data_IF_927697106405
#
_entry.id   IF_927697106405
#
_cell.length_a   1.000
_cell.length_b   1.000
_cell.length_c   1.000
_cell.angle_alpha   90.00
_cell.angle_beta   90.00
_cell.angle_gamma   90.00
#
_symmetry.space_group_name_H-M   'P 1'
#
loop_
_entity.id
_entity.type
_entity.pdbx_description
1 polymer ?
#
# COMPACT_ATOMS: atom_id res chain seq x y z
N UNK A 1 1.12 6.52 -5.81
CA UNK A 1 -0.20 7.57 -5.75
C UNK A 1 -1.24 7.34 -6.64
N UNK A 2 -2.66 7.26 -6.40
CA UNK A 2 -3.76 6.81 -7.31
C UNK A 2 -4.68 7.93 -7.04
N UNK A 3 -5.60 8.18 -7.91
CA UNK A 3 -7.04 8.82 -7.72
C UNK A 3 -7.82 7.40 -7.87
N UNK A 4 -8.63 7.87 -6.62
CA UNK A 4 -9.34 6.53 -6.53
C UNK A 4 -11.08 6.64 -6.43
N UNK A 5 -12.32 6.13 -7.27
CA UNK A 5 -13.44 6.51 -7.58
C UNK A 5 -14.13 4.97 -6.26
N UNK A 6 -15.30 5.68 -5.55
CA UNK A 6 -15.83 4.84 -4.96
C UNK A 6 -17.22 4.04 -5.71
N UNK A 7 -17.36 3.08 -6.25
CA UNK A 7 -18.22 2.19 -7.43
C UNK A 7 -19.60 1.67 -6.90
N UNK A 8 -20.28 2.31 -5.32
CA UNK A 8 -21.38 2.61 -5.06
C UNK A 8 -21.99 3.65 -5.18
N UNK A 9 -21.04 4.90 -5.54
CA UNK A 9 -21.75 6.09 -5.85
C UNK A 9 -21.94 6.60 -7.15
N UNK A 10 -22.59 7.00 -7.64
CA UNK A 10 -23.42 8.00 -9.08
C UNK A 10 -22.23 8.98 -9.10
N UNK A 11 -21.82 9.26 -9.79
CA UNK A 11 -21.55 8.39 -11.50
C UNK A 11 -20.27 7.60 -11.72
N UNK A 12 -19.59 6.95 -10.80
CA UNK A 12 -18.81 6.30 -10.69
C UNK A 12 -19.35 4.92 -10.75
N UNK A 13 -20.65 4.48 -10.63
CA UNK A 13 -20.64 3.14 -10.67
C UNK A 13 -20.95 2.86 -12.10
N UNK A 14 -20.78 3.71 -13.04
CA UNK A 14 -20.69 3.87 -14.90
C UNK A 14 -19.11 3.69 -15.25
N UNK A 15 -18.44 1.97 -15.31
CA UNK A 15 -17.23 2.09 -15.68
C UNK A 15 -16.84 2.99 -16.76
N UNK A 16 -17.56 3.11 -17.95
CA UNK A 16 -17.42 4.36 -18.39
C UNK A 16 -16.69 5.86 -18.34
N UNK A 17 -17.13 6.47 -16.66
CA UNK A 17 -17.03 7.58 -16.13
C UNK A 17 -15.65 7.34 -15.70
N UNK A 18 -15.22 6.02 -15.36
CA UNK A 18 -13.99 6.02 -14.62
C UNK A 18 -13.20 5.74 -15.54
N UNK A 19 -13.09 5.37 -16.68
CA UNK A 19 -12.45 5.14 -18.06
C UNK A 19 -12.33 6.81 -18.36
N UNK A 20 -13.30 7.52 -18.63
CA UNK A 20 -13.00 8.91 -19.09
C UNK A 20 -12.10 9.92 -18.16
N UNK A 21 -12.40 9.18 -16.92
CA UNK A 21 -11.66 9.73 -16.07
C UNK A 21 -9.67 9.67 -16.16
N UNK A 22 -9.46 8.23 -16.15
CA UNK A 22 -8.42 8.01 -16.36
C UNK A 22 -7.64 8.08 -17.64
N UNK A 23 -8.27 8.53 -19.10
CA UNK A 23 -7.99 8.85 -20.04
C UNK A 23 -7.81 10.33 -20.11
N UNK A 24 -9.00 11.20 -19.40
CA UNK A 24 -8.77 12.64 -19.00
C UNK A 24 -7.57 13.68 -18.28
N UNK A 25 -7.26 12.35 -17.80
CA UNK A 25 -5.93 12.73 -16.77
C UNK A 25 -4.49 12.95 -16.96
N UNK A 26 -4.02 14.01 -17.69
CA UNK A 26 -2.59 14.46 -18.08
C UNK A 26 -1.49 13.64 -16.63
N UNK A 27 -1.68 12.57 -16.11
CA UNK A 27 -0.84 11.94 -15.57
C UNK A 27 1.17 12.47 -15.77
N UNK A 28 1.24 12.27 -16.46
CA UNK A 28 2.65 12.56 -17.28
C UNK A 28 3.38 14.21 -16.71
N UNK A 29 2.34 15.11 -16.90
CA UNK A 29 1.83 16.52 -15.95
C UNK A 29 2.31 16.68 -14.63
N UNK A 30 1.32 15.62 -13.99
CA UNK A 30 1.11 15.76 -12.67
C UNK A 30 2.80 15.25 -11.92
N UNK A 31 3.15 14.18 -12.79
CA UNK A 31 4.57 13.84 -12.18
C UNK A 31 5.76 15.00 -12.82
N UNK A 32 5.61 15.19 -13.54
CA UNK A 32 6.85 16.62 -13.85
C UNK A 32 7.16 17.74 -12.76
N UNK A 33 5.33 18.10 -12.45
CA UNK A 33 5.28 19.20 -11.68
C UNK A 33 5.16 19.57 -10.59
N UNK A 34 5.21 17.90 -9.33
CA UNK A 34 5.25 17.68 -8.25
C UNK A 34 5.70 16.62 -7.39
N UNK A 35 6.29 15.85 -8.52
CA UNK A 35 7.36 15.15 -7.94
C UNK A 35 9.06 15.11 -8.27
N UNK A 36 9.58 14.70 -7.39
CA UNK A 36 11.08 14.90 -6.95
C UNK A 36 11.53 14.05 -8.36
N UNK A 37 12.90 13.95 -8.88
CA UNK A 37 13.83 13.15 -9.92
C UNK A 37 13.68 12.10 -9.06
N UNK A 38 13.10 11.08 -10.00
CA UNK A 38 13.50 9.61 -10.15
C UNK A 38 11.97 8.69 -9.57
N UNK A 39 11.14 10.10 -9.94
CA UNK A 39 9.46 9.53 -9.81
C UNK A 39 9.24 9.08 -11.18
N UNK A 40 8.16 8.19 -11.98
CA UNK A 40 7.29 8.07 -12.57
C UNK A 40 6.27 7.76 -12.97
N UNK A 41 6.05 7.82 -14.32
CA UNK A 41 4.40 7.92 -14.37
C UNK A 41 3.87 6.45 -13.78
N UNK A 42 2.76 5.80 -13.04
CA UNK A 42 2.58 4.94 -12.65
C UNK A 42 1.92 4.04 -14.21
N UNK A 43 2.77 3.15 -14.65
CA UNK A 43 1.80 2.24 -15.84
C UNK A 43 1.35 0.46 -15.44
N UNK A 44 1.09 0.97 -13.70
CA UNK A 44 -0.01 0.36 -13.63
C UNK A 44 -0.31 0.32 -11.82
N UNK A 45 -1.36 -0.03 -11.15
CA UNK A 45 -0.90 0.05 -9.98
C UNK A 45 -0.02 -0.28 -9.11
N UNK A 46 0.52 -1.36 -9.19
CA UNK A 46 1.74 -2.09 -8.51
C UNK A 46 2.86 -1.06 -9.37
N UNK A 47 4.39 -0.77 -8.44
CA UNK A 47 5.41 -0.42 -8.44
C UNK A 47 6.17 -1.86 -9.81
N UNK A 48 6.63 -1.43 -10.70
CA UNK A 48 7.27 -2.24 -11.38
C UNK A 48 8.79 -2.72 -11.05
N UNK A 49 8.78 -2.36 -9.95
CA UNK A 49 10.37 -2.36 -8.67
C UNK A 49 9.54 -3.99 -8.28
N UNK A 50 8.19 -3.86 -8.08
CA UNK A 50 7.90 -5.29 -7.42
C UNK A 50 7.52 -6.16 -8.36
N UNK A 51 7.94 -7.62 -8.29
CA UNK A 51 7.72 -8.81 -8.90
C UNK A 51 6.26 -8.61 -9.39
N UNK A 52 6.14 -8.90 -10.79
CA UNK A 52 4.39 -9.01 -11.08
C UNK A 52 4.37 -7.77 -10.99
N UNK A 53 4.55 -6.99 -10.64
CA UNK A 53 4.01 -5.62 -10.71
C UNK A 53 3.48 -5.06 -12.27
N UNK A 54 4.38 -4.98 -12.71
CA UNK A 54 3.58 -4.52 -14.27
C UNK A 54 3.77 -5.47 -15.61
N UNK A 55 2.83 -6.34 -14.77
CA UNK A 55 2.68 -7.28 -15.66
C UNK A 55 1.39 -7.42 -16.19
N UNK A 56 0.99 -7.64 -17.83
CA UNK A 56 -0.52 -7.04 -18.28
C UNK A 56 -0.21 -5.87 -18.83
N UNK A 57 -1.35 -5.59 -19.20
CA UNK A 57 -1.30 -4.05 -19.98
C UNK A 57 -1.18 -2.77 -18.97
N UNK A 58 -0.45 -2.08 -20.10
CA UNK A 58 -0.40 -1.02 -19.37
C UNK A 58 -1.48 0.46 -19.50
N UNK A 59 -1.28 0.82 -18.47
CA UNK A 59 -2.91 1.98 -18.33
C UNK A 59 -2.82 2.96 -19.51
N UNK A 60 -4.15 3.19 -19.46
CA UNK A 60 -4.71 3.99 -20.58
C UNK A 60 -3.58 5.61 -20.72
N UNK A 61 -3.27 5.66 -21.81
CA UNK A 61 -2.52 7.25 -22.33
C UNK A 61 -3.48 7.99 -22.02
N UNK A 62 -3.42 9.85 -22.07
CA UNK A 62 -3.68 10.74 -22.16
C UNK A 62 -4.51 11.09 -23.65
N UNK A 63 -5.41 10.81 -23.55
CA UNK A 63 -6.62 11.69 -24.46
C UNK A 63 -8.14 12.56 -24.14
N UNK A 64 -7.62 13.40 -24.15
CA UNK A 64 -9.22 14.02 -23.60
C UNK A 64 -10.09 14.25 -24.24
N UNK A 65 -9.85 14.12 -25.84
CA UNK A 65 -11.00 13.97 -26.91
C UNK A 65 -11.81 12.27 -26.79
N UNK A 66 -10.67 11.30 -26.97
CA UNK A 66 -11.89 10.06 -26.39
C UNK A 66 -12.27 10.00 -25.09
N UNK A 67 -11.60 10.74 -23.78
CA UNK A 67 -12.22 11.20 -22.76
C UNK A 67 -13.75 11.43 -22.56
N UNK A 68 -13.64 12.64 -23.56
CA UNK A 68 -15.04 13.59 -23.67
C UNK A 68 -16.07 12.45 -24.39
N UNK A 69 -15.64 11.90 -25.33
CA UNK A 69 -16.82 11.23 -26.25
C UNK A 69 -17.33 9.83 -25.70
N UNK A 70 -16.21 9.82 -24.62
CA UNK A 70 -16.49 8.05 -23.36
C UNK A 70 -17.67 8.81 -22.36
N UNK A 71 -17.22 10.08 -22.10
CA UNK A 71 -18.30 10.96 -20.50
C UNK A 71 -19.51 11.05 -21.39
N UNK A 72 -19.42 11.33 -22.70
CA UNK A 72 -21.14 11.83 -23.31
C UNK A 72 -21.57 10.29 -23.76
N UNK A 73 -21.23 9.09 -24.28
CA UNK A 73 -21.51 7.92 -24.30
C UNK A 73 -22.13 7.24 -23.09
N UNK A 74 -21.43 7.74 -21.69
CA UNK A 74 -21.93 7.60 -20.39
C UNK A 74 -23.22 8.13 -19.91
N UNK A 75 -23.90 9.41 -20.55
CA UNK A 75 -24.81 10.29 -20.40
C UNK A 75 -24.31 11.35 -20.22
N UNK A 76 -23.06 11.71 -20.20
CA UNK A 76 -22.74 12.77 -19.34
C UNK A 76 -21.73 13.88 -20.12
N UNK A 77 -22.67 14.29 -21.33
CA UNK A 77 -21.48 15.10 -22.25
C UNK A 77 -21.42 16.53 -22.12
N UNK A 78 -22.05 17.25 -21.03
CA UNK A 78 -21.54 18.32 -20.21
C UNK A 78 -21.10 18.52 -19.02
N UNK A 79 -20.27 17.07 -18.59
CA UNK A 79 -19.96 16.51 -17.45
C UNK A 79 -20.70 16.63 -16.26
N UNK A 80 -20.28 16.96 -14.88
CA UNK A 80 -20.99 16.43 -13.89
C UNK A 80 -20.11 17.40 -12.80
N UNK A 81 -21.21 17.31 -11.01
CA UNK A 81 -20.49 18.10 -10.29
C UNK A 81 -20.04 16.53 -9.38
N UNK A 82 -18.74 17.22 -8.73
CA UNK A 82 -18.18 15.90 -7.71
C UNK A 82 -17.30 16.67 -6.73
N UNK A 83 -16.88 15.79 -6.23
CA UNK A 83 -15.63 16.40 -4.85
C UNK A 83 -14.44 15.38 -5.02
N UNK A 84 -13.41 16.45 -4.54
CA UNK A 84 -11.89 15.73 -4.46
C UNK A 84 -11.64 15.65 -3.05
N UNK A 85 -11.39 14.64 -2.50
CA UNK A 85 -11.02 14.57 -1.05
C UNK A 85 -9.85 13.92 -0.89
N UNK A 86 -9.48 14.86 0.10
CA UNK A 86 -7.58 14.29 0.57
C UNK A 86 -7.51 14.96 1.76
N UNK A 87 -6.09 14.27 2.66
CA UNK A 87 -5.79 15.03 4.10
C UNK A 87 -4.41 15.68 3.00
N UNK A 88 -4.18 17.23 3.97
CA UNK A 88 -3.29 17.65 3.56
C UNK A 88 -1.71 17.06 4.64
N UNK A 89 -1.22 16.19 3.78
CA UNK A 89 -0.15 15.46 4.73
C UNK A 89 0.83 15.07 3.67
N UNK A 90 2.18 15.62 3.66
CA UNK A 90 3.24 15.03 3.06
C UNK A 90 3.44 13.50 3.00
N UNK A 91 3.39 12.65 1.83
CA UNK A 91 3.55 11.22 1.56
C UNK A 91 4.89 10.96 0.32
N UNK A 92 5.79 10.33 0.53
CA UNK A 92 6.67 9.81 -0.45
C UNK A 92 5.81 9.48 -1.87
N UNK A 93 4.36 9.05 -1.90
CA UNK A 93 3.83 9.00 -2.88
C UNK A 93 2.65 10.06 -3.02
N UNK A 94 2.68 10.95 -2.06
CA UNK A 94 1.51 12.45 -2.85
C UNK A 94 2.73 13.80 -1.86
N UNK A 95 3.84 14.10 -2.42
CA UNK A 95 4.44 15.27 -1.67
C UNK A 95 3.83 16.41 -1.84
N UNK A 96 3.02 16.86 -2.59
CA UNK A 96 2.03 18.34 -2.87
C UNK A 96 0.76 18.21 -2.68
N UNK A 97 -0.01 17.35 -2.01
CA UNK A 97 -1.84 17.05 -1.94
C UNK A 97 -2.32 18.20 -2.34
N UNK A 98 -1.83 19.30 -1.77
CA UNK A 98 -3.01 20.70 -1.97
C UNK A 98 -2.69 21.25 -3.53
N UNK A 99 -1.06 21.11 -4.17
CA UNK A 99 -1.28 21.41 -5.48
C UNK A 99 -1.41 20.06 -6.54
N UNK A 100 -1.25 19.18 -6.25
CA UNK A 100 -2.20 17.67 -7.04
C UNK A 100 -3.40 17.97 -7.06
N UNK A 101 -4.19 18.11 -6.07
CA UNK A 101 -5.74 18.27 -6.12
C UNK A 101 -6.21 19.30 -6.76
N UNK A 102 -5.70 20.60 -7.00
CA UNK A 102 -6.18 21.75 -7.77
C UNK A 102 -5.07 21.38 -8.95
N UNK A 103 -4.46 20.92 -9.07
CA UNK A 103 -4.16 20.42 -11.14
C UNK A 103 -5.40 19.51 -11.45
N UNK A 104 -5.33 18.50 -10.55
CA UNK A 104 -6.28 17.59 -10.91
C UNK A 104 -7.67 18.51 -11.07
N UNK A 105 -8.44 18.49 -10.55
CA UNK A 105 -9.48 20.14 -10.69
C UNK A 105 -9.43 20.40 -11.99
N UNK A 106 -8.37 21.36 -12.20
CA UNK A 106 -8.54 22.03 -13.31
C UNK A 106 -8.54 20.82 -14.58
N UNK A 107 -7.66 19.95 -14.33
CA UNK A 107 -7.62 18.54 -16.21
C UNK A 107 -9.16 18.30 -15.51
N UNK A 108 -10.15 17.98 -14.67
CA UNK A 108 -11.12 17.67 -14.69
C UNK A 108 -12.54 18.50 -15.27
N UNK A 109 -11.88 20.01 -14.86
CA UNK A 109 -13.03 20.95 -15.50
C UNK A 109 -12.74 20.77 -17.01
N UNK A 110 -12.01 20.50 -17.76
CA UNK A 110 -11.74 20.36 -19.44
C UNK A 110 -12.17 18.90 -19.94
N UNK A 111 -12.68 17.97 -18.49
CA UNK A 111 -13.75 17.58 -19.00
C UNK A 111 -15.65 17.84 -19.08
N UNK A 112 -15.61 18.55 -18.79
CA UNK A 112 -17.02 19.59 -17.89
C UNK A 112 -16.97 18.77 -16.19
N UNK A 113 -16.04 18.10 -15.83
CA UNK A 113 -16.63 17.80 -14.22
C UNK A 113 -16.33 18.81 -12.94
N UNK A 114 -17.22 18.99 -12.61
CA UNK A 114 -16.25 20.28 -11.46
C UNK A 114 -16.66 19.60 -10.33
N UNK A 115 -15.21 19.61 -9.96
CA UNK A 115 -14.89 18.92 -8.59
C UNK A 115 -14.90 20.28 -7.55
N UNK A 116 -15.48 19.86 -6.34
CA UNK A 116 -15.33 20.80 -5.38
C UNK A 116 -13.86 19.77 -4.29
N UNK A 117 -12.82 20.90 -4.31
CA UNK A 117 -11.98 20.35 -2.85
C UNK A 117 -12.18 20.25 -1.72
N UNK A 118 -12.32 19.11 -0.81
CA UNK A 118 -12.53 19.01 0.03
C UNK A 118 -11.31 18.40 1.47
N UNK A 119 -10.80 19.15 1.99
CA UNK A 119 -9.68 19.34 2.85
C UNK A 119 -10.67 18.22 3.96
N UNK A 120 -9.69 17.06 4.58
CA UNK A 120 -10.18 16.81 5.57
C UNK A 120 -9.12 15.98 6.74
N UNK A 121 -9.60 15.91 7.79
CA UNK A 121 -8.52 15.38 8.64
C UNK A 121 -7.72 14.07 8.64
N UNK A 122 -6.42 13.80 8.62
CA UNK A 122 -6.13 12.81 8.40
C UNK A 122 -6.92 11.31 8.90
N UNK A 123 -6.99 11.32 10.40
CA UNK A 123 -7.55 10.12 10.69
C UNK A 123 -8.93 9.91 10.36
N UNK A 124 -10.11 10.52 9.93
CA UNK A 124 -11.18 10.95 9.49
C UNK A 124 -10.89 10.89 8.01
N UNK A 125 -10.03 11.18 7.25
CA UNK A 125 -10.09 10.83 5.74
C UNK A 125 -9.91 9.22 5.57
N UNK A 126 -9.01 8.57 5.92
CA UNK A 126 -8.25 7.21 6.40
C UNK A 126 -9.89 6.12 6.88
N UNK A 127 -10.34 6.79 7.55
CA UNK A 127 -11.74 5.73 8.47
C UNK A 127 -12.37 6.11 7.17
N UNK A 128 -13.10 7.22 6.53
CA UNK A 128 -14.18 6.91 5.80
C UNK A 128 -14.05 6.79 3.87
N UNK A 129 -12.50 6.76 3.50
CA UNK A 129 -11.65 5.98 2.29
C UNK A 129 -11.89 4.45 2.88
N UNK A 130 -11.21 4.32 3.70
CA UNK A 130 -11.04 2.76 3.86
C UNK A 130 -12.49 1.89 4.13
N UNK A 131 -13.70 2.65 4.36
CA UNK A 131 -15.11 1.82 4.60
C UNK A 131 -15.43 2.28 3.33
N UNK A 132 -15.10 2.76 2.32
CA UNK A 132 -15.92 3.10 1.23
C UNK A 132 -17.11 4.15 1.03
N UNK A 133 -16.83 5.08 2.31
CA UNK A 133 -18.36 6.20 2.25
C UNK A 133 -17.94 7.55 1.43
N UNK A 134 -16.92 7.72 1.27
CA UNK A 134 -16.64 8.87 0.10
C UNK A 134 -17.53 8.94 -1.21
N UNK A 135 -17.92 10.29 -1.76
CA UNK A 135 -19.24 10.22 -2.56
C UNK A 135 -18.04 10.86 -3.82
N UNK A 136 -17.16 10.96 -3.57
CA UNK A 136 -16.28 11.90 -4.99
C UNK A 136 -14.96 10.78 -5.31
N UNK A 137 -13.92 11.74 -6.28
CA UNK A 137 -12.70 11.31 -5.83
C UNK A 137 -12.16 11.41 -5.06
N UNK A 138 -11.17 10.45 -4.54
CA UNK A 138 -10.08 10.56 -3.56
C UNK A 138 -8.86 10.51 -3.68
N UNK A 139 -7.64 11.11 -3.10
CA UNK A 139 -6.35 10.94 -3.73
C UNK A 139 -5.12 10.13 -2.62
N UNK A 140 -5.39 9.08 -2.88
CA UNK A 140 -4.73 8.14 -1.74
C UNK A 140 -3.81 7.50 -2.43
N UNK A 141 -2.34 6.76 -1.83
CA UNK A 141 -1.40 5.84 -2.09
C UNK A 141 -0.92 4.88 -1.35
N UNK A 142 -0.31 3.99 -1.75
CA UNK A 142 0.06 3.15 -0.78
C UNK A 142 1.63 2.70 -1.00
N UNK A 143 2.33 2.87 0.05
CA UNK A 143 4.09 1.93 0.40
C UNK A 143 3.73 0.38 0.44
N UNK A 144 4.77 -0.13 -0.14
CA UNK A 144 4.93 -1.78 -0.09
C UNK A 144 5.65 -2.12 1.43
N UNK A 145 4.72 -2.58 2.14
CA UNK A 145 5.31 -3.27 3.38
C UNK A 145 6.17 -4.42 3.69
N UNK A 146 5.74 -5.39 2.29
CA UNK A 146 6.43 -6.48 2.26
C UNK A 146 6.84 -6.12 0.18
N UNK A 147 7.74 -6.54 -0.64
CA UNK A 147 8.33 -6.57 -1.88
C UNK A 147 7.32 -7.66 -2.82
N UNK A 148 6.33 -7.51 -2.63
CA UNK A 148 5.00 -8.73 -3.30
C UNK A 148 3.51 -8.14 -3.79
N UNK A 149 3.46 -8.41 -5.12
CA UNK A 149 2.87 -8.44 -5.52
C UNK A 149 1.10 -7.71 -4.87
N UNK A 150 1.24 -9.09 -4.02
CA UNK A 150 0.19 -9.35 -3.00
C UNK A 150 -0.15 -7.78 -1.66
N UNK A 151 0.90 -7.42 -1.60
CA UNK A 151 0.80 -5.82 -0.97
C UNK A 151 0.28 -5.18 -1.17
N UNK A 152 -0.19 -5.13 -2.77
CA UNK A 152 -0.82 -3.90 -3.33
C UNK A 152 -2.11 -4.97 -3.85
N UNK A 153 -2.30 -5.34 -4.10
CA UNK A 153 -3.34 -6.21 -4.88
C UNK A 153 -4.33 -7.11 -3.80
N UNK A 154 -4.02 -7.73 -3.03
CA UNK A 154 -4.66 -8.50 -1.60
C UNK A 154 -5.43 -7.68 -0.82
N UNK A 155 -4.65 -6.92 -0.30
CA UNK A 155 -4.94 -5.72 0.42
C UNK A 155 -6.02 -5.01 -0.33
N UNK A 156 -5.82 -4.18 -1.00
CA UNK A 156 -6.97 -3.24 -1.90
C UNK A 156 -8.36 -4.30 -2.55
N UNK A 157 -7.59 -5.31 -2.57
CA UNK A 157 -8.89 -5.98 -3.74
C UNK A 157 -9.44 -7.58 -2.97
N UNK A 158 -9.17 -7.68 -2.09
CA UNK A 158 -10.30 -8.76 -0.86
C UNK A 158 -11.73 -8.42 -1.08
N UNK A 159 -12.65 -9.27 -1.36
CA UNK A 159 -13.61 -9.49 -1.52
C UNK A 159 -14.10 -8.93 0.21
N UNK A 160 -13.52 -8.58 1.19
CA UNK A 160 -14.57 -7.84 2.45
C UNK A 160 -13.96 -5.93 2.35
N UNK A 161 -12.69 -5.95 1.39
CA UNK A 161 -12.80 -4.57 1.69
C UNK A 161 -13.85 -3.66 0.94
N UNK A 162 -14.23 -2.52 1.55
CA UNK A 162 -15.31 -2.05 0.69
C UNK A 162 -14.32 -0.59 0.21
N UNK A 163 -13.18 -0.14 0.56
CA UNK A 163 -12.70 0.83 -0.10
C UNK A 163 -12.77 1.45 -1.49
N UNK A 164 -13.07 0.49 -2.55
CA UNK A 164 -13.66 1.10 -3.60
C UNK A 164 -14.94 0.75 -4.66
N UNK A 165 -15.99 0.53 -3.05
CA UNK A 165 -17.22 -0.17 -3.01
C UNK A 165 -17.54 -1.25 -3.34
N UNK A 166 -17.95 -1.84 -4.41
CA UNK A 166 -18.29 -3.28 -4.49
C UNK A 166 -17.53 -4.02 -4.81
N UNK A 167 -17.18 -4.94 -4.18
CA UNK A 167 -16.14 -5.72 -5.15
C UNK A 167 -15.77 -6.45 -6.43
N UNK A 168 -14.64 -6.54 -7.17
CA UNK A 168 -14.23 -6.78 -8.09
C UNK A 168 -14.03 -8.04 -8.41
N UNK A 169 -15.06 -9.40 -8.75
CA UNK A 169 -14.52 -11.01 -8.58
C UNK A 169 -13.67 -10.99 -10.08
N UNK A 170 -13.30 -10.34 -10.48
CA UNK A 170 -12.29 -10.80 -11.68
C UNK A 170 -10.99 -10.26 -11.31
N UNK A 171 -11.13 -9.41 -10.00
CA UNK A 171 -9.46 -9.51 -9.67
C UNK A 171 -9.27 -10.39 -8.30
N UNK A 172 -10.07 -10.53 -7.28
CA UNK A 172 -10.14 -11.12 -6.22
C UNK A 172 -10.00 -12.57 -6.73
N UNK A 173 -10.76 -13.41 -7.35
CA UNK A 173 -10.84 -14.92 -7.32
C UNK A 173 -9.26 -15.00 -8.10
N UNK A 174 -9.25 -14.20 -9.07
CA UNK A 174 -7.34 -14.35 -9.49
C UNK A 174 -6.73 -14.20 -8.68
N UNK A 175 -6.46 -13.64 -7.83
CA UNK A 175 -5.65 -13.68 -6.41
C UNK A 175 -6.07 -14.82 -5.42
N UNK A 176 -7.19 -15.51 -5.42
CA UNK A 176 -7.44 -16.40 -4.06
C UNK A 176 -7.00 -17.68 -5.12
N UNK A 177 -7.03 -17.45 -6.34
CA UNK A 177 -6.21 -18.75 -7.34
C UNK A 177 -4.45 -18.78 -7.14
N UNK A 178 -4.20 -17.43 -7.57
CA UNK A 178 -2.84 -17.84 -7.28
C UNK A 178 -2.03 -17.60 -6.15
N UNK A 179 -2.81 -17.43 -4.94
CA UNK A 179 -2.09 -17.90 -3.47
C UNK A 179 -1.98 -19.42 -3.27
N UNK A 180 -2.84 -20.32 -3.85
CA UNK A 180 -2.20 -21.63 -4.12
C UNK A 180 -1.56 -22.28 -5.20
N UNK A 181 -0.57 -21.48 -5.64
CA UNK A 181 0.27 -21.98 -6.41
C UNK A 181 2.01 -21.72 -6.10
N UNK A 182 2.65 -22.73 -5.75
CA UNK A 182 3.66 -22.55 -4.87
C UNK A 182 5.05 -21.64 -6.10
N UNK A 183 4.50 -21.91 -7.48
CA UNK A 183 5.29 -22.41 -8.73
C UNK A 183 4.83 -20.67 -8.92
N UNK A 184 5.92 -19.44 -9.26
CA UNK A 184 5.95 -18.15 -9.38
C UNK A 184 5.21 -18.06 -11.34
N UNK A 185 6.49 -19.34 -11.75
CA UNK A 185 5.33 -18.83 -13.27
C UNK A 185 4.27 -19.23 -13.24
N UNK A 186 3.96 -20.11 -12.82
CA UNK A 186 2.68 -20.88 -12.85
C UNK A 186 1.41 -19.49 -12.06
N UNK A 187 2.16 -18.45 -11.10
CA UNK A 187 0.67 -17.96 -10.72
C UNK A 187 1.04 -16.47 -11.63
N UNK A 188 2.13 -16.35 -12.12
CA UNK A 188 2.45 -15.01 -13.06
C UNK A 188 1.05 -14.63 -14.35
N UNK A 189 0.53 -15.64 -14.87
CA UNK A 189 -0.74 -15.42 -15.45
C UNK A 189 -1.44 -14.95 -14.89
N UNK A 190 -2.46 -15.29 -13.58
CA UNK A 190 -3.03 -14.84 -12.95
C UNK A 190 -3.00 -13.40 -12.42
N UNK A 191 -1.84 -12.95 -12.32
CA UNK A 191 -1.68 -11.76 -12.06
C UNK A 191 -1.49 -10.73 -13.05
N UNK A 192 -1.43 -11.21 -13.94
CA UNK A 192 -1.62 -10.82 -15.54
C UNK A 192 -2.72 -10.41 -16.00
N UNK A 193 -3.99 -11.43 -15.39
CA UNK A 193 -5.51 -11.41 -15.56
C UNK A 193 -5.84 -10.57 -14.93
N UNK A 194 -5.35 -10.29 -13.43
CA UNK A 194 -6.12 -9.13 -11.99
C UNK A 194 -5.47 -7.85 -12.72
N UNK A 195 -4.25 -8.24 -12.82
CA UNK A 195 -3.47 -6.48 -13.64
C UNK A 195 -4.65 -5.87 -14.67
N UNK A 196 -5.04 -6.58 -15.56
CA UNK A 196 -5.78 -6.22 -16.38
C UNK A 196 -7.27 -5.80 -16.34
N UNK A 197 -7.17 -6.75 -15.69
CA UNK A 197 -9.32 -6.47 -14.67
C UNK A 197 -9.30 -4.91 -14.52
N UNK A 198 -7.76 -4.59 -13.84
CA UNK A 198 -8.06 -3.70 -12.68
C UNK A 198 -8.23 -2.68 -13.64
N UNK A 199 -7.16 -2.64 -14.55
CA UNK A 199 -7.04 -1.61 -15.82
C UNK A 199 -8.46 -1.48 -16.21
N UNK A 200 -9.14 -2.22 -16.86
CA UNK A 200 -10.82 -2.48 -17.95
C UNK A 200 -11.92 -2.14 -16.58
N UNK A 201 -11.91 -2.13 -15.06
CA UNK A 201 -12.77 -1.77 -14.57
C UNK A 201 -12.64 -0.77 -13.56
N UNK A 202 -11.48 -0.19 -14.09
CA UNK A 202 -10.82 1.16 -13.06
C UNK A 202 -11.35 1.65 -11.70
N UNK A 203 -11.12 1.20 -11.21
CA UNK A 203 -11.36 0.97 -9.47
C UNK A 203 -10.67 2.39 -9.29
N UNK A 204 -9.36 2.66 -9.40
CA UNK A 204 -8.73 3.66 -9.24
C UNK A 204 -7.90 4.59 -10.48
N UNK A 205 -7.06 5.15 -10.61
CA UNK A 205 -6.50 6.01 -12.03
C UNK A 205 -5.25 6.04 -11.05
N UNK A 206 -3.61 5.11 -11.49
CA UNK A 206 -2.54 5.09 -10.92
C UNK A 206 -1.80 5.76 -11.31
N UNK A 207 -1.58 7.36 -10.78
CA UNK A 207 -1.13 8.28 -11.34
C UNK A 207 0.88 8.73 -11.33
N UNK A 208 1.62 8.17 -9.95
CA UNK A 208 2.65 7.85 -10.06
C UNK A 208 3.40 6.72 -8.88
N UNK A 209 4.58 6.70 -9.29
CA UNK A 209 5.39 6.06 -8.25
C UNK A 209 5.95 6.43 -8.18
N UNK A 210 6.15 7.29 -6.91
CA UNK A 210 6.78 8.47 -6.05
C UNK A 210 8.75 7.57 -5.69
N UNK A 211 9.58 8.47 -5.88
CA UNK A 211 10.81 8.20 -5.52
C UNK A 211 11.09 8.75 -4.58
N UNK A 212 12.06 8.27 -3.83
CA UNK A 212 12.42 8.84 -2.27
C UNK A 212 13.34 9.02 -1.88
N UNK A 213 14.22 9.47 -0.99
CA UNK A 213 15.60 9.82 -0.53
C UNK A 213 15.45 10.48 0.56
N UNK A 214 16.38 9.41 1.38
CA UNK A 214 16.70 9.98 2.68
C UNK A 214 18.02 10.60 3.02
N UNK A 215 18.58 11.75 3.81
CA UNK A 215 19.70 12.37 3.47
C UNK A 215 19.90 12.45 4.80
N UNK A 216 21.41 12.42 4.77
CA UNK A 216 22.32 11.77 6.18
C UNK A 216 23.60 12.71 6.08
N UNK A 217 24.12 13.34 7.19
CA UNK A 217 25.15 13.72 7.77
C UNK A 217 26.47 13.07 6.65
N UNK A 218 27.09 13.83 6.16
CA UNK A 218 28.33 13.23 5.20
C UNK A 218 29.41 12.48 6.37
N UNK A 219 29.44 12.30 7.40
CA UNK A 219 30.22 11.97 8.87
C UNK A 219 29.88 9.96 8.78
N UNK A 220 28.18 10.19 8.62
CA UNK A 220 27.62 9.06 9.32
C UNK A 220 27.99 7.56 8.18
N UNK A 221 28.08 6.92 8.85
CA UNK A 221 28.39 5.52 7.50
C UNK A 221 27.48 4.73 8.16
N UNK A 222 27.62 3.43 6.88
CA UNK A 222 26.46 2.27 7.09
C UNK A 222 24.73 3.40 6.51
N UNK A 223 25.18 4.32 6.70
CA UNK A 223 23.69 5.05 6.10
C UNK A 223 23.54 4.48 4.58
N UNK A 224 21.89 4.31 4.33
CA UNK A 224 21.12 3.90 3.62
C UNK A 224 19.79 4.36 3.36
N UNK A 225 19.14 4.45 2.67
CA UNK A 225 17.67 4.15 2.38
C UNK A 225 17.11 2.83 1.82
N UNK A 226 15.76 2.79 2.43
CA UNK A 226 15.57 1.38 2.27
C UNK A 226 14.11 1.85 1.18
N UNK A 227 13.82 0.66 0.12
CA UNK A 227 12.89 0.94 -0.23
C UNK A 227 11.57 0.10 -0.01
N UNK A 228 11.58 -0.14 1.44
CA UNK A 228 10.17 -0.85 1.92
C UNK A 228 9.97 0.88 2.51
N UNK A 229 10.59 1.56 2.98
CA UNK A 229 11.11 3.06 3.87
C UNK A 229 11.27 2.49 5.16
N UNK A 230 12.03 1.29 5.77
CA UNK A 230 12.69 0.94 6.61
C UNK A 230 13.85 0.52 7.05
N UNK A 231 14.56 1.91 7.39
CA UNK A 231 16.16 2.06 7.43
C UNK A 231 16.72 0.85 8.83
N UNK A 232 17.28 0.31 8.60
CA UNK A 232 17.94 -0.77 10.03
C UNK A 232 19.24 0.31 10.38
N UNK A 233 18.81 1.05 11.61
CA UNK A 233 19.15 1.69 12.35
C UNK A 233 20.69 1.20 12.80
N UNK A 234 20.89 0.48 12.95
CA UNK A 234 21.76 -0.65 13.92
C UNK A 234 22.91 -0.60 13.24
N UNK A 235 23.13 -0.55 11.93
CA UNK A 235 24.02 -0.85 10.91
C UNK A 235 24.64 0.89 10.36
N UNK A 236 24.26 1.98 10.95
CA UNK A 236 24.58 3.07 11.03
C UNK A 236 25.59 3.59 12.21
N UNK A 237 26.78 4.22 11.82
CA UNK A 237 27.93 4.57 13.15
C UNK A 237 27.36 6.02 13.02
N UNK A 238 27.01 6.84 14.02
CA UNK A 238 26.99 8.61 14.30
C UNK A 238 28.37 9.05 13.64
N UNK A 239 29.15 8.78 13.76
CA UNK A 239 30.87 9.30 13.80
C UNK A 239 31.25 9.80 15.32
N UNK A 240 31.40 8.51 16.02
CA UNK A 240 32.13 8.56 17.69
C UNK A 240 30.85 8.96 18.29
N UNK A 241 29.43 9.98 18.16
CA UNK A 241 28.49 10.25 18.78
C UNK A 241 27.89 9.35 19.38
N UNK A 242 27.48 8.90 20.74
CA UNK A 242 26.91 7.75 21.26
C UNK A 242 25.66 8.01 21.15
N UNK A 243 24.70 9.24 20.21
CA UNK A 243 23.43 9.17 19.85
C UNK A 243 23.13 9.26 18.31
N UNK A 244 22.63 8.72 17.67
CA UNK A 244 21.91 8.67 16.16
C UNK A 244 20.91 9.70 16.40
N UNK A 245 20.17 10.67 15.75
CA UNK A 245 19.21 11.06 15.94
C UNK A 245 18.41 11.42 14.66
N UNK A 246 17.17 10.35 14.40
CA UNK A 246 16.31 10.24 13.15
C UNK A 246 15.69 11.27 13.35
N UNK A 247 15.01 11.80 12.15
CA UNK A 247 13.52 12.60 11.98
C UNK A 247 12.65 12.06 11.17
N UNK A 248 11.37 12.00 11.63
CA UNK A 248 10.31 11.33 10.46
C UNK A 248 8.81 12.16 10.47
N UNK A 249 8.62 12.38 9.67
CA UNK A 249 7.18 12.75 8.97
C UNK A 249 6.22 12.94 10.32
N UNK A 250 5.93 11.93 11.13
CA UNK A 250 4.92 12.56 12.65
C UNK A 250 5.40 10.65 13.28
N UNK A 251 4.34 11.51 14.34
CA UNK A 251 4.62 10.36 15.45
C UNK A 251 4.13 9.17 15.27
N UNK A 252 4.80 7.95 15.81
CA UNK A 252 3.54 6.42 15.98
C UNK A 252 2.52 6.52 16.50
N UNK A 253 1.53 5.77 15.62
CA UNK A 253 0.52 5.10 15.92
C UNK A 253 0.50 4.88 17.19
N UNK A 254 0.92 3.80 17.35
CA UNK A 254 1.61 3.03 18.51
C UNK A 254 3.09 2.10 18.42
N UNK A 255 3.49 1.46 19.10
CA UNK A 255 4.83 0.28 19.09
C UNK A 255 4.25 -0.55 19.09
N UNK A 256 2.97 -1.19 19.11
CA UNK A 256 2.65 -2.03 19.05
C UNK A 256 2.65 -2.61 17.76
N UNK A 257 3.33 -3.60 16.93
CA UNK A 257 3.42 -3.52 15.64
C UNK A 257 2.89 -4.46 15.23
N UNK A 258 2.16 -5.52 15.52
CA UNK A 258 0.78 -6.30 15.25
C UNK A 258 -0.31 -5.15 14.90
N UNK A 259 -0.51 -4.48 15.74
CA UNK A 259 -1.74 -3.79 15.20
C UNK A 259 -1.76 -2.71 14.33
N UNK A 260 -0.56 -2.31 13.49
CA UNK A 260 0.15 -1.27 12.63
C UNK A 260 0.07 -1.34 11.17
N UNK A 261 0.13 -0.41 10.69
CA UNK A 261 0.36 -0.97 8.64
C UNK A 261 1.41 0.77 8.60
N UNK A 262 1.20 2.06 9.31
CA UNK A 262 1.29 3.30 8.68
C UNK A 262 3.43 2.91 9.13
N UNK A 263 3.73 3.48 8.48
CA UNK A 263 5.29 3.36 8.42
C UNK A 263 5.71 4.36 9.49
N UNK A 264 5.27 5.64 10.08
CA UNK A 264 5.58 5.84 11.05
C UNK A 264 5.84 5.19 12.21
N UNK A 265 4.38 4.52 12.96
CA UNK A 265 5.03 2.94 13.43
C UNK A 265 5.97 1.97 13.18
N UNK A 266 6.06 1.46 11.30
CA UNK A 266 6.94 0.09 11.45
C UNK A 266 8.10 0.74 11.67
N UNK A 267 8.49 2.22 11.14
CA UNK A 267 10.09 1.90 11.80
C UNK A 267 10.76 2.43 12.82
N UNK A 268 10.28 2.93 13.85
CA UNK A 268 10.49 2.38 15.05
C UNK A 268 10.41 0.97 15.61
N UNK A 269 9.36 0.48 15.36
CA UNK A 269 9.11 -1.16 15.75
C UNK A 269 10.49 -1.95 15.28
N UNK A 270 10.82 -2.23 14.05
CA UNK A 270 11.96 -2.78 13.34
C UNK A 270 13.17 -2.26 14.28
N UNK A 271 13.14 -1.00 14.89
CA UNK A 271 14.25 -1.15 15.70
C UNK A 271 14.65 -1.68 17.04
N UNK A 272 13.52 -2.20 17.41
CA UNK A 272 13.53 -2.45 19.00
C UNK A 272 13.23 -4.13 18.90
N UNK A 273 12.03 -4.31 17.71
CA UNK A 273 11.51 -5.98 17.65
C UNK A 273 12.11 -6.28 16.54
N UNK A 274 12.33 -8.10 16.06
CA UNK A 274 13.15 -8.76 15.42
C UNK A 274 12.16 -9.74 14.64
N UNK A 275 11.79 -10.35 13.12
CA UNK A 275 10.92 -11.15 13.12
C UNK A 275 11.88 -12.43 12.75
N UNK A 276 10.80 -13.32 12.36
CA UNK A 276 11.43 -14.91 12.03
C UNK A 276 12.41 -14.38 10.80
N UNK A 277 12.36 -13.88 9.58
CA UNK A 277 12.40 -13.47 8.53
C UNK A 277 13.27 -12.50 8.49
N UNK A 278 14.43 -11.27 7.77
CA UNK A 278 14.53 -10.10 7.49
C UNK A 278 14.51 -9.81 6.33
N UNK A 279 14.50 -8.54 6.21
CA UNK A 279 15.12 -8.24 4.64
C UNK A 279 17.26 -7.46 5.00
N UNK A 280 17.10 -7.56 3.38
CA UNK A 280 18.70 -7.35 3.20
C UNK A 280 18.90 -5.86 3.48
N UNK A 281 19.46 -5.38 4.36
CA UNK A 281 19.85 -4.09 4.33
C UNK A 281 20.09 -3.25 3.31
N UNK A 282 18.86 -2.14 3.06
CA UNK A 282 19.14 -0.99 1.75
C UNK A 282 18.40 -1.90 0.71
N UNK A 283 17.81 -3.07 0.67
CA UNK A 283 17.11 -4.12 -0.13
C UNK A 283 16.09 -4.89 0.38
N UNK A 284 15.39 -5.48 -0.83
CA UNK A 284 14.14 -6.64 -0.89
C UNK A 284 14.36 -7.61 -0.53
N UNK A 285 15.56 -8.60 -0.43
CA UNK A 285 16.19 -9.88 -0.57
C UNK A 285 15.82 -10.57 0.90
N UNK A 286 14.80 -11.54 1.12
CA UNK A 286 14.59 -12.01 2.41
C UNK A 286 15.78 -12.63 3.02
N UNK A 287 16.05 -12.37 3.83
CA UNK A 287 17.69 -13.04 4.92
C UNK A 287 17.06 -13.45 6.01
N UNK A 288 17.46 -14.47 6.25
CA UNK A 288 17.37 -14.99 7.97
C UNK A 288 17.64 -13.43 9.07
N UNK A 289 16.14 -13.96 9.99
CA UNK A 289 16.17 -13.37 10.72
C UNK A 289 16.42 -14.21 12.55
N UNK A 290 15.35 -14.04 13.30
CA UNK A 290 15.49 -15.47 14.56
C UNK A 290 15.27 -16.56 14.12
N UNK A 291 15.13 -16.89 13.05
CA UNK A 291 14.65 -17.81 11.82
C UNK A 291 16.07 -18.13 11.26
N UNK A 292 16.49 -19.74 11.17
CA UNK A 292 17.42 -19.64 9.81
C UNK A 292 17.09 -20.20 8.88
N UNK A 293 15.82 -20.53 8.17
CA UNK A 293 14.93 -20.64 7.50
C UNK A 293 13.38 -20.53 7.80
N UNK A 294 12.49 -20.25 7.16
CA UNK A 294 11.40 -20.78 6.90
C UNK A 294 10.65 -21.26 5.69
N UNK A 295 10.78 -22.75 5.36
CA UNK A 295 10.50 -23.69 4.39
C UNK A 295 9.03 -24.01 4.81
N UNK A 296 8.04 -23.85 3.05
CA UNK A 296 6.90 -24.78 3.27
C UNK A 296 7.01 -25.97 2.58
N UNK A 297 5.77 -26.54 3.12
CA UNK A 297 5.75 -27.80 2.36
C UNK A 297 5.27 -27.84 0.44
N UNK A 298 4.79 -28.50 -0.16
CA UNK A 298 4.28 -28.38 -1.41
C UNK A 298 3.28 -27.99 -2.05
N UNK A 299 2.26 -27.98 -1.03
CA UNK A 299 1.04 -27.29 -1.10
C UNK A 299 0.82 -25.84 -0.56
N UNK A 300 1.92 -25.71 -0.03
CA UNK A 300 2.06 -24.00 0.77
C UNK A 300 0.99 -24.00 2.26
N UNK A 301 0.50 -25.35 2.71
CA UNK A 301 -0.30 -25.28 3.98
C UNK A 301 0.77 -25.70 5.27
N UNK A 302 1.56 -25.76 5.05
CA UNK A 302 2.74 -25.87 6.27
C UNK A 302 4.02 -24.89 6.34
N UNK A 303 3.86 -24.48 7.16
CA UNK A 303 5.49 -23.77 6.60
C UNK A 303 6.35 -24.17 8.32
N UNK A 304 7.52 -24.58 7.95
CA UNK A 304 8.68 -25.19 8.91
C UNK A 304 9.41 -24.17 9.25
N UNK A 305 9.69 -23.70 10.39
CA UNK A 305 10.90 -22.01 10.47
C UNK A 305 11.83 -22.86 11.90
N UNK A 306 12.87 -22.67 11.14
CA UNK A 306 13.93 -23.29 12.31
C UNK A 306 14.65 -21.75 13.07
N UNK A 307 14.47 -22.04 14.18
CA UNK A 307 15.19 -20.71 15.56
C UNK A 307 16.60 -21.12 15.02
N UNK A 308 16.75 -19.68 15.39
CA UNK A 308 18.29 -19.57 15.75
C UNK A 308 18.54 -20.12 17.36
N UNK A 309 19.66 -20.51 17.73
CA UNK A 309 19.84 -20.74 18.69
C UNK A 309 20.41 -20.01 19.58
N UNK A 310 19.88 -19.74 21.01
CA UNK A 310 20.60 -18.61 21.96
C UNK A 310 20.37 -17.42 21.82
N UNK A 311 19.24 -17.16 20.90
CA UNK A 311 18.75 -15.82 21.09
C UNK A 311 18.06 -15.24 22.32
N UNK A 312 18.79 -13.73 22.72
CA UNK A 312 18.09 -13.35 23.85
C UNK A 312 16.92 -12.03 23.68
N UNK A 313 16.00 -11.87 24.77
CA UNK A 313 15.50 -11.05 24.87
C UNK A 313 15.74 -9.84 25.63
N UNK A 314 15.72 -8.37 25.58
CA UNK A 314 16.42 -7.53 26.44
C UNK A 314 16.74 -7.76 27.33
N UNK A 315 15.57 -8.25 28.59
CA UNK A 315 16.03 -9.11 30.03
C UNK A 315 16.71 -9.82 30.08
N UNK A 316 17.72 -10.33 28.97
CA UNK A 316 18.87 -11.66 29.02
C UNK A 316 17.77 -13.22 28.77
N UNK A 317 16.69 -13.24 29.01
CA UNK A 317 15.51 -14.71 28.82
C UNK A 317 16.17 -15.03 27.25
N UNK A 318 15.90 -16.42 27.18
CA UNK A 318 16.19 -16.77 26.09
C UNK A 318 15.09 -17.29 25.40
N UNK A 319 14.45 -17.19 23.67
CA UNK A 319 13.80 -17.09 22.80
C UNK A 319 13.29 -18.53 22.81
N UNK A 320 12.42 -18.97 22.51
CA UNK A 320 12.11 -20.65 22.04
C UNK A 320 10.57 -20.19 21.50
N UNK A 321 10.49 -21.56 21.06
CA UNK A 321 9.30 -21.59 19.90
C UNK A 321 8.08 -21.24 20.50
N UNK A 322 7.67 -21.47 21.77
CA UNK A 322 6.47 -20.65 22.46
C UNK A 322 6.80 -19.83 22.46
N UNK A 323 7.36 -18.72 22.84
CA UNK A 323 7.35 -17.01 22.43
C UNK A 323 6.70 -16.84 21.67
N UNK A 324 7.65 -17.30 20.17
CA UNK A 324 6.84 -17.39 18.65
C UNK A 324 5.35 -17.40 18.70
N UNK A 325 4.92 -18.59 18.96
CA UNK A 325 3.72 -19.30 19.22
C UNK A 325 2.71 -18.15 19.84
N UNK A 326 3.33 -17.71 20.89
CA UNK A 326 2.71 -16.71 21.99
C UNK A 326 2.58 -15.32 21.14
N UNK A 327 3.23 -14.74 20.40
CA UNK A 327 3.36 -13.74 19.96
C UNK A 327 2.46 -13.52 18.67
N UNK A 328 2.30 -14.71 17.96
CA UNK A 328 0.95 -15.16 17.14
C UNK A 328 -0.23 -15.14 17.26
N UNK A 329 -0.07 -15.75 18.78
CA UNK A 329 -1.63 -15.92 18.88
C UNK A 329 -2.45 -14.67 19.76
N UNK A 330 -1.23 -14.15 20.46
CA UNK A 330 -1.59 -12.50 21.01
C UNK A 330 -2.07 -11.93 19.94
N UNK A 331 -1.63 -11.57 18.96
CA UNK A 331 -2.22 -10.78 17.22
C UNK A 331 -3.34 -11.23 17.00
N UNK A 332 -3.18 -12.41 16.67
CA UNK A 332 -4.28 -13.24 15.77
C UNK A 332 -5.45 -13.67 16.40
N UNK A 333 -5.64 -14.38 17.64
CA UNK A 333 -6.75 -14.55 18.74
C UNK A 333 -7.43 -13.44 18.86
N UNK A 334 -8.53 -13.14 18.36
CA UNK A 334 -9.92 -11.74 19.12
C UNK A 334 -9.93 -12.43 20.48
N UNK A 335 -10.24 -13.59 20.59
CA UNK A 335 -10.34 -14.31 22.05
C UNK A 335 -9.48 -14.24 23.38
N UNK A 336 -8.03 -13.95 22.87
CA UNK A 336 -6.93 -13.67 24.06
C UNK A 336 -6.86 -12.75 24.86
N UNK A 337 -6.66 -12.77 26.28
CA UNK A 337 -6.71 -11.20 26.41
C UNK A 337 -5.74 -10.10 26.87
N UNK A 338 -4.81 -10.76 25.86
CA UNK A 338 -3.77 -9.93 25.27
C UNK A 338 -4.14 -8.89 24.49
N UNK A 339 -5.03 -9.63 23.45
CA UNK A 339 -5.41 -9.06 21.87
C UNK A 339 -5.88 -7.76 22.32
N UNK A 340 -4.75 -6.53 22.60
CA UNK A 340 -5.15 -5.31 23.15
C UNK A 340 -4.52 -4.69 21.98
N UNK A 341 -5.20 -3.66 20.69
CA UNK A 341 -4.46 -2.69 19.62
C UNK A 341 -4.96 -1.71 20.33
N UNK A 342 -3.61 -0.78 19.70
CA UNK A 342 -4.24 1.13 19.73
C UNK A 342 -5.33 1.28 18.91
N UNK A 343 -5.47 0.63 17.72
CA UNK A 343 -6.52 0.52 16.73
C UNK A 343 -7.23 -0.19 16.31
N UNK A 344 -7.00 -1.57 17.43
CA UNK A 344 -7.77 -2.89 17.65
C UNK A 344 -8.19 -3.34 16.15
N UNK A 345 -7.42 -2.73 15.23
CA UNK A 345 -7.43 -3.25 13.66
C UNK A 345 -6.94 -4.84 13.70
N UNK A 346 -6.20 -4.83 13.87
CA UNK A 346 -4.71 -5.74 13.72
C UNK A 346 -4.72 -6.21 11.82
N UNK A 347 -4.47 -5.42 10.57
CA UNK A 347 -5.20 -5.62 9.25
C UNK A 347 -4.65 -6.62 8.64
N UNK A 348 -3.35 -6.53 9.25
CA UNK A 348 -2.82 -8.16 8.22
C UNK A 348 -3.53 -9.35 8.75
N UNK A 349 -3.59 -9.20 9.68
CA UNK A 349 -4.33 -10.84 10.30
C UNK A 349 -5.93 -10.50 9.97
N UNK A 350 -6.63 -9.32 9.70
CA UNK A 350 -7.47 -9.24 9.38
C UNK A 350 -7.89 -9.77 7.88
N UNK A 351 -7.00 -8.84 6.49
CA UNK A 351 -7.38 -9.48 5.54
C UNK A 351 -6.19 -10.23 4.84
N UNK A 352 -5.07 -10.38 4.91
CA UNK A 352 -3.85 -11.55 4.89
C UNK A 352 -4.52 -12.69 5.31
N UNK A 353 -4.82 -13.41 6.51
CA UNK A 353 -5.08 -14.72 7.46
C UNK A 353 -6.30 -14.72 7.28
N UNK A 354 -7.38 -14.19 7.02
CA UNK A 354 -8.49 -14.75 6.54
C UNK A 354 -9.64 -14.31 7.65
N UNK A 355 -9.15 -13.14 8.22
CA UNK A 355 -9.65 -12.78 9.44
C UNK A 355 -9.29 -13.51 11.15
N UNK A 356 -9.68 -12.56 11.61
CA UNK A 356 -8.87 -12.57 13.67
C UNK A 356 -9.56 -13.88 13.95
N UNK A 357 -8.78 -15.01 14.29
CA UNK A 357 -9.47 -16.14 15.29
C UNK A 357 -10.33 -15.76 16.59
N UNK A 358 -11.67 -16.76 16.59
CA UNK A 358 -12.68 -16.63 17.52
C UNK A 358 -12.99 -14.67 17.62
N UNK A 359 -12.92 -14.08 16.60
CA UNK A 359 -13.47 -12.76 16.43
C UNK A 359 -14.95 -13.19 16.77
N UNK A 360 -15.70 -12.20 17.27
CA UNK A 360 -17.71 -11.94 17.38
C UNK A 360 -18.16 -12.00 16.01
#
# INVERSE_FOLDING_TARGET
FYVAMTNTFPPFDNVKVRQAIAMGLDRQRLVDNFYPEGSEVASHFTPCAVPNGCTGDAWYDYDLEAAKTLLADAGFPDGFDTKIYFRDVFRSYLPEPSLVATDIQAQLKELGINAEIVVMESGAFIEESSAGRLDGLYLLGWNADYPHITNFLDYHFTASNPQFGNPFPEVYEKLAEAAQIADPAVATPLYVEANNAIKELVPMVPIAHGGSATAFKAEVTGAHASPLGNEYMAVMDPAGRDTLVWMQNAEPISLYCNDETDGESLRPCEQILESLLSYEVGGTAVEPGLATSCDPNEDLTVWTCHLQSGVKFHDGSTLDANDVVQSWVVAWDAANPLHIGNTGAFEYFTYLFGNLLNAE
#
